data_IF_381715374598
#
_entry.id   IF_381715374598
#
_cell.length_a   1.000
_cell.length_b   1.000
_cell.length_c   1.000
_cell.angle_alpha   90.00
_cell.angle_beta   90.00
_cell.angle_gamma   90.00
#
_symmetry.space_group_name_H-M   'P 1'
#
loop_
_entity.id
_entity.type
_entity.pdbx_description
1 polymer ?
#
# COMPACT_ATOMS: atom_id res chain seq x y z
N UNK A 1 6.10 1.85 -4.89
CA UNK A 1 4.65 2.09 -5.30
C UNK A 1 4.72 3.72 -4.59
N UNK A 2 4.17 4.54 -5.03
CA UNK A 2 4.36 6.07 -4.53
C UNK A 2 2.73 5.77 -4.54
N UNK A 3 2.51 5.66 -2.52
CA UNK A 3 1.43 6.30 -1.88
C UNK A 3 1.06 7.56 -1.19
N UNK A 4 -0.02 7.99 -1.96
CA UNK A 4 -0.67 9.38 -0.84
C UNK A 4 -0.53 9.57 0.49
N UNK A 5 0.14 11.18 0.59
CA UNK A 5 0.07 11.09 2.39
C UNK A 5 -0.83 11.01 3.30
N UNK A 6 -2.19 11.13 2.83
CA UNK A 6 -3.33 11.39 3.22
C UNK A 6 -3.75 9.88 3.61
N UNK A 7 -3.20 9.06 3.58
CA UNK A 7 -3.16 7.43 3.55
C UNK A 7 -2.23 7.26 4.81
N UNK A 8 -1.41 7.55 5.25
CA UNK A 8 -0.93 7.50 6.13
C UNK A 8 -1.93 8.19 7.52
N UNK A 9 -2.13 9.44 7.16
CA UNK A 9 -2.93 10.19 8.35
C UNK A 9 -4.02 9.12 8.79
N UNK A 10 -5.18 8.85 7.81
CA UNK A 10 -6.03 7.69 7.79
C UNK A 10 -5.65 6.62 8.52
N UNK A 11 -4.36 5.77 8.50
CA UNK A 11 -4.22 4.76 9.41
C UNK A 11 -3.27 4.96 10.55
N UNK A 12 -2.59 6.67 10.70
CA UNK A 12 -2.38 6.92 11.83
C UNK A 12 -3.71 7.06 13.16
N UNK A 13 -4.88 7.29 12.26
CA UNK A 13 -6.03 8.38 13.31
C UNK A 13 -6.86 6.31 13.83
N UNK A 14 -6.94 5.39 12.61
CA UNK A 14 -7.90 4.40 12.92
C UNK A 14 -7.07 3.53 13.69
N UNK A 15 -5.67 2.92 13.43
CA UNK A 15 -5.36 1.86 14.31
C UNK A 15 -4.42 2.40 15.48
N UNK A 16 -4.88 3.98 15.61
CA UNK A 16 -3.28 5.09 16.68
C UNK A 16 -2.38 4.43 17.11
N UNK A 17 -1.74 4.72 15.87
CA UNK A 17 -0.10 4.47 15.89
C UNK A 17 0.18 5.75 16.17
N UNK A 18 1.43 5.27 16.55
CA UNK A 18 2.42 6.04 17.29
C UNK A 18 2.88 7.09 15.54
N UNK A 19 3.18 8.32 15.42
CA UNK A 19 3.44 9.00 15.05
C UNK A 19 4.87 9.51 13.60
N UNK A 20 5.90 8.10 14.47
CA UNK A 20 7.03 7.94 14.10
C UNK A 20 6.90 6.66 13.77
N UNK A 21 5.87 5.92 13.83
CA UNK A 21 6.02 4.35 12.78
C UNK A 21 5.29 4.73 11.57
N UNK A 22 4.15 5.78 11.77
CA UNK A 22 3.45 6.30 10.87
C UNK A 22 4.08 6.95 9.46
N UNK A 23 5.19 7.93 10.17
CA UNK A 23 6.59 8.37 9.30
C UNK A 23 6.97 7.77 8.74
N UNK A 24 7.56 6.41 9.61
CA UNK A 24 8.04 5.15 9.20
C UNK A 24 7.75 4.43 7.89
N UNK A 25 6.43 4.07 7.57
CA UNK A 25 5.92 3.27 7.10
C UNK A 25 5.70 4.57 5.50
N UNK A 26 5.14 5.97 5.57
CA UNK A 26 5.29 6.97 4.60
C UNK A 26 6.75 6.85 4.03
N UNK A 27 7.84 6.90 4.48
CA UNK A 27 9.05 6.88 3.63
C UNK A 27 9.24 5.85 3.28
N UNK A 28 8.66 5.00 3.54
CA UNK A 28 9.06 3.35 3.31
C UNK A 28 7.67 2.86 1.89
N UNK A 29 6.91 3.86 1.65
CA UNK A 29 5.48 3.19 0.94
C UNK A 29 4.79 2.03 1.44
N UNK A 30 5.13 1.88 2.55
CA UNK A 30 4.53 0.67 2.86
C UNK A 30 2.61 0.93 3.66
N UNK A 31 2.17 0.34 2.95
CA UNK A 31 0.44 -0.02 3.36
C UNK A 31 0.38 -0.96 4.68
N UNK A 32 -0.35 -0.61 5.40
CA UNK A 32 -0.51 -1.08 6.97
C UNK A 32 -1.94 -1.94 7.04
N UNK A 33 -2.04 -2.94 7.68
CA UNK A 33 -3.43 -3.84 7.81
C UNK A 33 -3.13 -3.77 9.63
N UNK A 34 -4.24 -3.93 10.26
CA UNK A 34 -4.27 -4.65 12.00
C UNK A 34 -5.93 -5.25 11.95
N UNK A 35 -5.37 -6.70 12.12
CA UNK A 35 -7.14 -6.82 13.06
C UNK A 35 -7.11 -7.43 14.48
N UNK A 36 -7.41 -7.91 15.42
CA UNK A 36 -7.13 -8.17 16.51
C UNK A 36 -6.09 -9.12 16.80
N UNK A 37 -5.48 -9.83 15.97
CA UNK A 37 -5.02 -11.10 16.11
C UNK A 37 -3.43 -10.94 15.59
N UNK A 38 -3.08 -9.96 14.34
CA UNK A 38 -1.65 -9.25 14.43
C UNK A 38 -2.13 -7.83 13.51
N UNK A 39 -0.93 -8.00 12.60
CA UNK A 39 -0.64 -7.24 11.66
C UNK A 39 -0.28 -7.24 10.66
N UNK A 40 -0.29 -6.50 9.37
CA UNK A 40 -0.14 -6.76 7.82
C UNK A 40 0.80 -5.75 7.30
N UNK A 41 1.63 -5.77 6.51
CA UNK A 41 2.65 -4.82 6.30
C UNK A 41 2.67 -5.18 4.77
N UNK A 42 2.47 -4.36 3.57
CA UNK A 42 2.62 -4.73 2.29
C UNK A 42 3.00 -3.29 2.00
N UNK A 43 4.41 -4.23 0.31
CA UNK A 43 5.14 -3.03 -0.08
C UNK A 43 4.67 -3.55 -1.71
N UNK A 44 4.89 -2.67 -2.99
CA UNK A 44 4.64 -3.02 -4.04
C UNK A 44 5.41 -2.27 -4.96
N UNK A 45 6.10 -3.58 -5.82
CA UNK A 45 6.91 -3.19 -6.69
C UNK A 45 6.18 -2.31 -8.02
N UNK A 46 6.83 -1.89 -8.95
CA UNK A 46 6.24 -1.13 -10.24
C UNK A 46 5.48 -1.84 -11.14
N UNK A 47 4.65 -1.61 -11.19
CA UNK A 47 4.06 -3.11 -12.65
C UNK A 47 5.00 -2.97 -13.62
N UNK A 48 5.12 -4.49 -13.70
CA UNK A 48 5.92 -4.72 -15.15
C UNK A 48 4.88 -5.25 -16.26
N UNK A 49 5.47 -5.02 -17.16
CA UNK A 49 5.16 -5.33 -18.78
C UNK A 49 2.95 -5.43 -18.68
N UNK A 50 2.23 -5.90 -18.71
CA UNK A 50 1.24 -6.19 -18.83
C UNK A 50 0.10 -5.96 -17.98
N UNK A 51 0.61 -6.07 -16.92
CA UNK A 51 -0.24 -5.77 -15.57
C UNK A 51 0.39 -6.87 -14.70
N UNK A 52 1.75 -7.51 -15.07
CA UNK A 52 2.22 -8.13 -13.74
C UNK A 52 2.94 -7.09 -12.42
N UNK A 53 2.44 -7.76 -11.14
CA UNK A 53 2.62 -6.71 -9.83
C UNK A 53 3.67 -7.57 -9.06
N UNK A 54 4.36 -7.46 -8.27
CA UNK A 54 5.23 -8.00 -7.04
C UNK A 54 4.54 -7.33 -5.90
N UNK A 55 4.47 -8.09 -5.04
CA UNK A 55 3.93 -7.35 -3.69
C UNK A 55 4.83 -7.91 -2.62
N UNK A 56 5.39 -7.48 -1.60
CA UNK A 56 6.49 -8.32 -0.58
C UNK A 56 5.16 -7.72 0.52
N UNK A 57 4.83 -8.96 1.72
CA UNK A 57 4.43 -8.76 2.81
C UNK A 57 4.71 -9.34 3.83
N UNK A 58 4.80 -8.62 4.84
CA UNK A 58 5.09 -9.02 6.02
C UNK A 58 3.72 -9.38 7.03
N UNK A 59 3.28 -10.63 7.43
CA UNK A 59 2.34 -10.91 8.40
C UNK A 59 3.09 -11.08 10.04
N UNK A 60 2.97 -10.23 10.99
CA UNK A 60 2.88 -10.17 12.40
C UNK A 60 1.85 -11.25 13.05
N UNK A 61 1.70 -11.75 14.20
CA UNK A 61 1.20 -12.32 14.50
C UNK A 61 0.15 -13.40 13.76
N UNK A 62 -1.10 -13.73 14.26
CA UNK A 62 -2.21 -14.41 12.98
C UNK A 62 -2.85 -13.61 12.46
N UNK A 63 -2.74 -12.52 11.91
CA UNK A 63 -3.38 -11.98 11.21
C UNK A 63 -3.38 -12.76 9.71
N UNK A 64 -4.71 -13.30 9.39
CA UNK A 64 -5.30 -14.08 8.67
C UNK A 64 -5.81 -13.26 7.37
N UNK A 65 -6.05 -11.94 7.29
CA UNK A 65 -6.59 -11.06 6.42
C UNK A 65 -5.66 -11.19 4.89
N UNK A 66 -6.24 -10.04 4.05
CA UNK A 66 -5.63 -10.04 2.89
C UNK A 66 -5.30 -8.33 2.56
N UNK A 67 -5.27 -7.49 3.50
CA UNK A 67 -5.22 -6.34 3.24
C UNK A 67 -6.08 -5.52 2.35
N UNK A 68 -7.47 -5.66 2.54
CA UNK A 68 -8.32 -4.97 2.07
C UNK A 68 -8.89 -4.15 1.38
N UNK A 69 -8.92 -3.52 2.96
CA UNK A 69 -8.72 -2.07 3.06
C UNK A 69 -7.66 -1.23 2.14
N UNK A 70 -6.90 -1.89 2.11
CA UNK A 70 -5.23 -1.11 1.09
C UNK A 70 -5.27 -1.15 -0.17
N UNK A 71 -6.18 -1.85 -0.63
CA UNK A 71 -6.80 -2.33 -2.49
C UNK A 71 -6.97 -0.91 -3.15
N UNK A 72 -7.29 -0.17 -2.64
CA UNK A 72 -8.11 1.27 -3.14
C UNK A 72 -7.25 1.79 -3.63
N UNK A 73 -6.02 2.46 -2.47
CA UNK A 73 -4.97 3.11 -2.45
C UNK A 73 -4.00 2.53 -3.25
N UNK A 74 -3.80 1.26 -3.37
CA UNK A 74 -3.01 1.04 -4.27
C UNK A 74 -3.40 1.16 -6.01
N UNK A 75 -4.43 0.59 -5.82
CA UNK A 75 -4.78 0.57 -7.30
C UNK A 75 -4.82 1.85 -7.79
N UNK A 76 -5.44 3.32 -7.16
CA UNK A 76 -5.06 4.67 -7.13
C UNK A 76 -3.11 4.96 -8.22
N UNK A 77 -2.55 4.39 -6.89
CA UNK A 77 -1.19 4.67 -7.17
C UNK A 77 -0.86 3.96 -8.71
N UNK A 78 -1.34 2.64 -8.55
CA UNK A 78 -0.40 1.96 -9.70
C UNK A 78 -1.49 2.91 -11.10
N UNK A 79 -2.95 3.30 -10.85
CA UNK A 79 -3.07 3.94 -12.09
C UNK A 79 -2.17 5.13 -12.49
N UNK A 80 -1.79 5.80 -11.72
CA UNK A 80 -0.55 6.96 -11.74
C UNK A 80 0.04 6.86 -12.64
N UNK A 81 1.03 4.97 -12.56
CA UNK A 81 2.16 4.51 -13.20
C UNK A 81 1.89 4.12 -14.60
N UNK A 82 0.54 3.84 -14.96
CA UNK A 82 0.27 3.41 -15.73
C UNK A 82 0.10 4.26 -16.65
N UNK A 83 0.32 4.31 -18.34
CA UNK A 83 0.24 5.28 -19.57
C UNK A 83 -1.29 5.61 -19.68
N UNK A 84 -1.64 6.68 -20.00
CA UNK A 84 -3.38 6.83 -20.54
C UNK A 84 -3.58 6.21 -21.61
N UNK A 85 -4.68 5.97 -21.39
CA UNK A 85 -5.74 5.01 -22.62
C UNK A 85 -5.61 6.05 -23.92
N UNK A 86 -5.30 5.32 -25.12
CA UNK A 86 -5.54 6.81 -25.73
C UNK A 86 -3.79 7.08 -26.41
N UNK A 87 -2.68 6.91 -25.50
CA UNK A 87 -1.37 7.73 -25.88
C UNK A 87 -0.73 7.35 -26.79
N UNK A 88 -0.57 6.89 -28.21
CA UNK A 88 0.77 6.71 -28.56
C UNK A 88 2.11 5.32 -28.79
N UNK A 89 1.97 4.97 -29.10
CA UNK A 89 3.81 4.13 -28.49
C UNK A 89 4.65 4.48 -29.53
N UNK A 90 5.54 5.43 -29.17
CA UNK A 90 6.93 5.46 -29.69
C UNK A 90 7.44 4.31 -30.66
#
# INVERSE_FOLDING_TARGET
>A
LQISMNYYDDVEARFGLDPEVADRLRSANILYDRDDNGEFFQLYAPTFGEGFIIEFVERRGAYAGYGAPNAPFRIAAQKRLMRPKGMPKL
#
